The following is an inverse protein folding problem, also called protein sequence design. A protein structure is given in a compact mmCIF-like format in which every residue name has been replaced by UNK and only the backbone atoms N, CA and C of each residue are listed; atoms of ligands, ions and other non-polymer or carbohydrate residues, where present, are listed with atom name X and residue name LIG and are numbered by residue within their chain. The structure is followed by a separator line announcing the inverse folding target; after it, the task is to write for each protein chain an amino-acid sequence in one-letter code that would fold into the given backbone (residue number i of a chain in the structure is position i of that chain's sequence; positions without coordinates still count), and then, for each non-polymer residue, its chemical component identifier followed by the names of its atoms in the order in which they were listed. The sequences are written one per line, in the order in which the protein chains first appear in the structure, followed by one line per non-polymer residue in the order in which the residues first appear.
data_IF_359325476987
#
_entry.id   IF_359325476987
#
_cell.length_a   1.000
_cell.length_b   1.000
_cell.length_c   1.000
_cell.angle_alpha   90.00
_cell.angle_beta   90.00
_cell.angle_gamma   90.00
#
_symmetry.space_group_name_H-M   'P 1'
#
loop_
_entity.id
_entity.type
_entity.pdbx_description
1 polymer ?
#
# COMPACT_ATOMS: atom_id res chain seq x y z
N UNK A 1 -7.04 1.04 25.53
CA UNK A 1 -7.19 2.26 24.47
C UNK A 1 -7.88 2.11 23.62
N UNK A 2 -8.81 2.91 23.54
CA UNK A 2 -10.01 3.58 22.55
C UNK A 2 -9.87 3.00 20.82
N UNK A 3 -10.25 2.05 20.51
CA UNK A 3 -10.56 2.32 18.76
C UNK A 3 -11.06 3.12 18.67
N UNK A 4 -11.13 4.28 18.18
CA UNK A 4 -11.82 5.57 17.30
C UNK A 4 -11.27 4.89 16.10
N UNK A 5 -11.95 4.18 15.47
CA UNK A 5 -12.29 3.58 14.01
C UNK A 5 -12.58 5.15 13.71
N UNK A 6 -12.05 5.14 12.52
CA UNK A 6 -12.50 6.65 11.64
C UNK A 6 -13.45 6.72 11.21
N UNK A 7 -14.70 7.56 11.31
CA UNK A 7 -15.66 7.44 10.68
C UNK A 7 -15.61 7.88 9.29
N UNK A 8 -16.15 6.58 8.45
CA UNK A 8 -15.39 6.37 6.85
C UNK A 8 -15.82 7.82 6.08
N UNK A 9 -14.90 8.35 6.05
CA UNK A 9 -14.64 10.29 4.86
C UNK A 9 -15.50 10.05 3.95
N UNK A 10 -17.62 10.28 4.55
CA UNK A 10 -17.83 10.84 2.96
C UNK A 10 -17.29 11.68 2.34
N UNK A 11 -17.77 11.52 1.33
CA UNK A 11 -17.86 13.22 0.65
C UNK A 11 -19.43 13.82 0.50
N UNK A 12 -19.27 15.02 0.23
CA UNK A 12 -20.37 16.32 0.00
C UNK A 12 -22.10 14.84 -0.30
N UNK A 13 -21.56 14.16 -0.99
CA UNK A 13 -22.71 13.08 -1.85
C UNK A 13 -23.05 11.79 -1.22
N UNK A 14 -22.05 11.38 0.08
CA UNK A 14 -22.52 10.55 1.63
C UNK A 14 -21.53 9.65 0.43
N UNK A 15 -20.89 9.66 -0.03
CA UNK A 15 -20.22 8.33 -0.60
C UNK A 15 -18.64 7.69 0.04
N UNK A 16 -18.85 7.04 0.77
CA UNK A 16 -17.14 6.59 1.06
C UNK A 16 -15.93 6.79 0.26
N UNK A 17 -14.93 7.98 0.72
CA UNK A 17 -14.03 8.16 0.28
C UNK A 17 -13.01 7.08 0.32
N UNK A 18 -12.13 6.66 -0.43
CA UNK A 18 -11.36 5.42 -0.70
C UNK A 18 -9.75 6.22 -1.31
N UNK A 19 -9.12 5.90 -0.19
CA UNK A 19 -7.59 6.67 -0.46
C UNK A 19 -6.77 5.17 -0.85
N UNK A 20 -6.19 5.58 -1.79
CA UNK A 20 -5.64 4.38 -2.73
C UNK A 20 -3.60 5.47 -2.29
N UNK A 21 -2.51 5.12 -1.75
CA UNK A 21 -1.35 5.36 -1.94
C UNK A 21 -0.56 4.54 -2.64
N UNK A 22 -0.08 4.97 -3.40
CA UNK A 22 1.03 4.33 -3.89
C UNK A 22 2.29 5.47 -3.47
N UNK A 23 2.89 4.68 -2.30
CA UNK A 23 4.32 4.98 -1.97
C UNK A 23 5.22 4.77 -2.89
N UNK A 24 5.88 5.55 -3.71
CA UNK A 24 7.07 5.50 -4.67
C UNK A 24 8.56 5.38 -4.12
N UNK A 25 9.37 5.16 -4.40
CA UNK A 25 10.67 5.40 -4.17
C UNK A 25 11.46 5.87 -5.22
N UNK A 26 12.40 6.66 -4.89
CA UNK A 26 13.62 6.82 -5.76
C UNK A 26 14.91 5.90 -5.56
N UNK A 27 15.55 5.63 -6.30
CA UNK A 27 16.75 4.98 -6.84
C UNK A 27 16.68 3.44 -6.66
N UNK A 28 17.41 2.15 -5.57
CA UNK A 28 17.08 1.16 -5.66
C UNK A 28 15.88 0.84 -5.76
N UNK A 29 15.15 -0.33 -5.69
CA UNK A 29 13.92 -1.03 -6.01
C UNK A 29 12.68 0.19 -6.51
N UNK A 30 12.90 0.97 -7.22
CA UNK A 30 12.33 1.50 -7.87
C UNK A 30 11.81 0.99 -9.15
N UNK A 31 10.34 1.39 -9.58
CA UNK A 31 9.62 0.35 -10.99
C UNK A 31 10.12 0.96 -12.12
N UNK A 32 10.56 0.24 -12.89
CA UNK A 32 11.35 0.32 -14.56
C UNK A 32 10.84 1.33 -14.71
N UNK A 33 9.61 1.34 -14.97
CA UNK A 33 8.34 2.37 -15.79
C UNK A 33 7.24 3.00 -14.68
N UNK A 34 7.91 3.54 -13.82
CA UNK A 34 6.83 4.26 -12.87
C UNK A 34 5.57 4.43 -13.20
N UNK A 35 5.52 5.51 -14.22
CA UNK A 35 4.16 6.05 -14.87
C UNK A 35 3.47 5.40 -15.50
N UNK A 36 3.52 3.76 -16.08
CA UNK A 36 2.73 3.04 -16.28
C UNK A 36 2.58 2.14 -15.05
N UNK A 37 2.93 2.15 -14.40
CA UNK A 37 2.37 1.08 -12.93
C UNK A 37 1.57 2.74 -12.22
N UNK A 38 1.84 3.54 -12.48
CA UNK A 38 0.65 4.32 -11.81
C UNK A 38 -0.59 4.92 -12.87
N UNK A 39 -0.29 4.58 -13.87
CA UNK A 39 -1.84 4.31 -14.89
C UNK A 39 -2.37 2.92 -15.09
N UNK A 40 -1.71 2.25 -14.24
CA UNK A 40 -2.55 0.82 -14.23
C UNK A 40 -3.76 1.16 -13.13
N UNK A 41 -2.75 1.86 -11.85
CA UNK A 41 -4.05 1.68 -10.36
C UNK A 41 -4.92 3.06 -10.80
N UNK A 42 -4.20 4.07 -11.55
CA UNK A 42 -5.07 5.08 -11.65
C UNK A 42 -6.44 4.83 -12.52
N UNK A 43 -5.89 3.88 -13.16
CA UNK A 43 -7.34 3.61 -14.27
C UNK A 43 -8.15 2.36 -13.44
N UNK A 44 -7.93 1.62 -12.45
CA UNK A 44 -8.69 1.26 -11.62
C UNK A 44 -9.40 1.75 -10.51
N UNK A 45 -8.32 2.76 -9.34
CA UNK A 45 -9.24 3.83 -9.13
C UNK A 45 -10.04 4.30 -9.46
N UNK A 46 -10.20 5.16 -10.63
CA UNK A 46 -11.06 5.20 -11.49
C UNK A 46 -12.29 4.90 -11.59
N UNK A 47 -12.24 3.36 -12.01
CA UNK A 47 -13.46 2.63 -12.21
C UNK A 47 -14.47 3.17 -11.13
N UNK A 48 -13.91 2.80 -9.37
CA UNK A 48 -14.19 2.88 -8.03
C UNK A 48 -14.92 4.37 -7.69
N UNK A 49 -16.32 4.90 -7.73
CA UNK A 49 -16.95 5.97 -7.07
C UNK A 49 -16.19 6.21 -5.73
N UNK A 50 -15.86 7.14 -5.38
CA UNK A 50 -15.30 7.42 -3.98
C UNK A 50 -13.61 7.27 -4.06
N UNK A 51 -13.19 6.73 -4.75
CA UNK A 51 -11.26 6.40 -4.75
C UNK A 51 -10.60 7.40 -5.44
N UNK A 52 -9.76 7.87 -4.05
CA UNK A 52 -8.56 9.02 -4.52
C UNK A 52 -6.88 8.15 -4.58
N UNK A 53 -6.70 7.97 -6.05
CA UNK A 53 -5.14 7.76 -5.96
C UNK A 53 -4.43 9.04 -5.43
N UNK A 54 -3.15 8.54 -4.71
CA UNK A 54 -2.34 9.79 -4.27
C UNK A 54 -1.19 8.57 -4.36
N UNK A 55 -0.36 9.62 -5.17
CA UNK A 55 1.09 9.18 -5.51
C UNK A 55 2.27 9.46 -4.88
N UNK A 56 2.86 9.59 -3.93
CA UNK A 56 4.04 10.08 -3.17
C UNK A 56 5.38 9.28 -3.03
N UNK A 57 6.22 10.58 -2.64
CA UNK A 57 7.61 9.55 -2.26
C UNK A 57 7.96 10.15 -0.63
N UNK A 58 8.04 9.10 -0.06
CA UNK A 58 8.63 9.26 1.38
C UNK A 58 9.70 10.30 1.66
N UNK A 59 10.43 10.33 1.04
CA UNK A 59 11.49 11.32 0.87
C UNK A 59 11.42 12.93 0.47
N UNK A 60 10.23 13.06 0.13
CA UNK A 60 9.70 14.40 -0.22
C UNK A 60 8.37 14.84 0.94
N UNK A 61 8.29 14.39 2.19
CA UNK A 61 7.37 14.43 2.86
C UNK A 61 8.19 14.51 4.24
N UNK A 62 7.65 15.93 5.08
CA UNK A 62 7.87 16.23 6.55
C UNK A 62 7.09 14.58 7.06
N UNK A 63 7.44 14.48 8.67
CA UNK A 63 6.95 13.48 9.77
C UNK A 63 5.23 13.54 9.77
N UNK A 64 5.18 14.77 9.84
CA UNK A 64 3.45 15.06 10.04
C UNK A 64 2.65 14.57 8.43
N UNK A 65 3.00 14.99 7.22
CA UNK A 65 2.91 14.97 6.53
C UNK A 65 2.87 13.39 5.55
N UNK A 66 3.45 12.48 6.29
CA UNK A 66 3.65 11.12 6.34
C UNK A 66 2.49 10.76 6.84
N UNK A 67 2.42 11.08 8.42
CA UNK A 67 1.08 10.84 9.28
C UNK A 67 -0.35 11.00 8.89
N UNK A 68 -0.47 12.28 7.95
CA UNK A 68 -1.33 12.82 7.27
C UNK A 68 -1.93 11.88 5.97
N UNK A 69 -0.80 11.33 5.58
CA UNK A 69 -1.02 10.32 4.28
C UNK A 69 -1.23 9.23 4.84
N UNK A 70 -0.40 8.57 5.69
CA UNK A 70 -0.77 7.00 6.20
C UNK A 70 -2.25 7.09 6.84
N UNK A 71 -2.67 8.21 7.67
CA UNK A 71 -4.12 8.27 8.07
C UNK A 71 -5.45 8.44 6.83
N UNK A 72 -5.02 8.91 6.31
CA UNK A 72 -5.83 9.08 4.84
C UNK A 72 -5.84 7.90 4.01
N UNK A 73 -4.88 6.71 4.12
CA UNK A 73 -4.83 5.86 2.91
C UNK A 73 -5.43 4.42 3.59
N UNK A 74 -6.22 4.25 2.61
CA UNK A 74 -6.94 2.29 2.91
C UNK A 74 -6.45 1.27 2.28
N UNK A 75 -5.63 1.61 1.75
CA UNK A 75 -5.04 1.08 0.53
C UNK A 75 -3.56 1.13 0.18
N UNK A 76 -2.67 0.80 0.58
CA UNK A 76 -1.03 0.97 0.36
C UNK A 76 -0.51 0.13 -0.68
N UNK A 77 0.13 0.28 -1.53
CA UNK A 77 0.96 0.03 -2.50
C UNK A 77 2.55 0.47 -2.77
N UNK A 78 3.76 -0.27 -2.31
CA UNK A 78 5.33 0.27 -2.13
C UNK A 78 5.88 -0.64 -2.48
N UNK A 79 6.89 -0.33 -3.44
CA UNK A 79 7.88 -1.55 -3.11
C UNK A 79 8.68 -1.59 -2.01
N UNK A 80 8.82 -2.46 -1.32
CA UNK A 80 9.66 -3.40 -0.36
C UNK A 80 10.85 -2.42 -0.07
N UNK A 81 10.79 -2.28 1.71
CA UNK A 81 12.04 -1.31 2.01
C UNK A 81 11.56 -0.53 2.80
N UNK A 82 12.21 0.27 3.68
CA UNK A 82 11.75 1.04 5.22
C UNK A 82 11.00 1.89 5.49
N UNK A 83 10.74 2.83 4.24
CA UNK A 83 9.29 3.40 4.19
C UNK A 83 8.00 3.07 4.36
N UNK A 84 8.07 1.55 4.03
CA UNK A 84 7.01 0.61 4.26
C UNK A 84 6.47 0.46 5.92
N UNK A 85 7.94 1.04 6.95
CA UNK A 85 7.61 1.02 7.95
C UNK A 85 6.44 1.91 8.83
N UNK A 86 6.15 3.01 8.11
CA UNK A 86 4.99 4.01 8.17
C UNK A 86 3.86 3.43 8.04
N UNK A 87 3.59 2.32 7.38
CA UNK A 87 2.06 1.82 7.38
C UNK A 87 1.53 1.53 9.00
N UNK A 88 2.09 1.55 9.81
CA UNK A 88 1.37 1.43 11.16
C UNK A 88 0.58 2.56 11.57
N UNK A 89 0.90 3.56 11.42
CA UNK A 89 0.17 4.81 11.04
C UNK A 89 -1.04 4.83 10.02
N UNK A 90 -1.64 3.68 9.13
CA UNK A 90 -2.86 3.52 8.63
C UNK A 90 -3.85 3.02 9.61
N UNK A 91 -4.62 3.41 8.97
CA UNK A 91 -5.68 2.47 10.08
C UNK A 91 -6.09 1.08 9.90
N UNK A 92 -6.46 0.44 11.14
CA UNK A 92 -6.88 -0.82 10.97
C UNK A 92 -8.12 -1.31 9.76
N UNK A 93 -7.60 -2.75 9.47
CA UNK A 93 -8.33 -3.43 8.22
C UNK A 93 -8.30 -2.38 6.88
N UNK A 94 -7.03 -1.58 6.81
CA UNK A 94 -6.44 -0.97 5.46
C UNK A 94 -5.66 -2.18 5.16
N UNK A 95 -5.78 -2.06 3.81
CA UNK A 95 -4.53 -3.18 2.71
C UNK A 95 -3.79 -2.98 2.13
N UNK A 96 -2.83 -3.71 2.14
CA UNK A 96 -1.10 -3.12 1.20
C UNK A 96 -0.60 -4.44 0.55
N UNK A 97 -0.05 -3.55 -0.54
CA UNK A 97 0.66 -4.86 -1.58
C UNK A 97 2.20 -4.06 -1.53
N UNK A 98 2.97 -5.37 -1.35
CA UNK A 98 4.00 -4.75 -1.72
C UNK A 98 4.57 -5.77 -3.30
N UNK A 99 6.15 -4.91 -3.17
CA UNK A 99 6.86 -5.47 -4.77
C UNK A 99 7.97 -5.58 -4.35
N UNK A 100 8.25 -6.37 -5.05
CA UNK A 100 9.89 -7.15 -4.95
C UNK A 100 10.92 -7.26 -6.11
N UNK A 101 11.85 -6.50 -6.40
CA UNK A 101 12.82 -7.14 -7.16
C UNK A 101 12.72 -8.21 -7.54
N UNK A 102 13.53 -8.61 -8.86
CA UNK A 102 13.94 -10.27 -9.02
C UNK A 102 14.75 -10.85 -8.08
N UNK A 103 14.62 -12.06 -7.62
CA UNK A 103 15.57 -13.02 -7.02
C UNK A 103 15.40 -12.88 -5.19
N UNK A 104 14.41 -11.35 -4.87
CA UNK A 104 14.39 -11.50 -3.42
C UNK A 104 13.87 -12.80 -2.69
N UNK A 105 13.40 -13.45 -3.17
CA UNK A 105 12.07 -14.69 -2.79
C UNK A 105 13.47 -15.47 -2.51
N UNK A 106 14.23 -15.72 -3.20
CA UNK A 106 15.51 -16.89 -3.01
C UNK A 106 16.30 -16.51 -2.08
N UNK A 107 16.91 -15.23 -2.01
CA UNK A 107 18.01 -14.30 -1.39
C UNK A 107 17.35 -13.82 0.06
N UNK A 108 16.86 -13.24 0.17
CA UNK A 108 16.25 -12.33 1.64
C UNK A 108 16.13 -13.15 2.49
N UNK A 109 15.81 -14.34 2.63
CA UNK A 109 15.61 -15.28 3.91
C UNK A 109 14.13 -15.09 4.40
N UNK A 110 14.04 -15.03 5.71
CA UNK A 110 12.62 -14.73 6.49
C UNK A 110 12.70 -13.11 6.75
N UNK A 111 13.33 -11.89 6.07
CA UNK A 111 12.91 -10.43 6.15
C UNK A 111 12.17 -10.10 5.12
N UNK A 112 12.14 -10.79 4.30
CA UNK A 112 10.79 -10.59 2.95
C UNK A 112 9.51 -10.49 3.72
N UNK A 113 9.45 -11.18 4.36
CA UNK A 113 7.57 -11.04 5.81
C UNK A 113 7.90 -10.25 6.57
N UNK A 114 8.75 -9.01 6.85
CA UNK A 114 8.37 -7.90 7.77
C UNK A 114 7.53 -7.31 8.02
N UNK A 115 6.99 -6.73 6.74
CA UNK A 115 5.52 -6.15 6.42
C UNK A 115 4.68 -6.83 6.52
N UNK A 116 4.63 -8.43 5.77
CA UNK A 116 3.18 -8.94 6.24
C UNK A 116 2.84 -9.42 8.00
N UNK A 117 4.07 -9.31 8.31
CA UNK A 117 3.77 -9.45 10.57
C UNK A 117 3.56 -8.30 10.33
N UNK A 118 3.97 -6.73 10.02
CA UNK A 118 3.75 -5.76 10.48
C UNK A 118 2.39 -5.43 10.03
N UNK A 119 2.11 -5.39 9.01
CA UNK A 119 0.81 -5.47 8.53
C UNK A 119 -0.25 -5.87 9.53
N UNK A 120 -0.33 -7.58 9.83
CA UNK A 120 -1.29 -8.24 10.61
C UNK A 120 -1.25 -7.26 12.17
N UNK A 121 -0.03 -7.40 12.95
CA UNK A 121 0.02 -6.76 13.78
C UNK A 121 -0.60 -5.89 13.80
N UNK A 122 -0.72 -4.68 13.37
CA UNK A 122 -0.84 -3.45 13.56
C UNK A 122 -3.20 -3.72 12.69
N UNK A 123 -3.31 -4.97 12.62
CA UNK A 123 -4.44 -5.56 11.95
C UNK A 123 -4.87 -4.86 11.00
N UNK A 124 -3.74 -4.82 9.75
CA UNK A 124 -4.59 -4.36 8.67
C UNK A 124 -4.39 -5.76 7.85
N UNK A 125 -4.74 -5.77 6.04
CA UNK A 125 -4.70 -6.92 5.81
C UNK A 125 -3.21 -7.17 4.64
N UNK A 126 -2.44 -7.62 4.95
CA UNK A 126 -1.52 -7.80 3.91
C UNK A 126 -2.03 -8.41 2.39
N UNK A 127 -2.33 -7.95 1.39
CA UNK A 127 -2.87 -8.15 0.33
C UNK A 127 -2.70 -9.28 -0.86
N UNK A 128 -1.14 -9.11 -0.66
CA UNK A 128 -0.45 -9.57 -1.71
C UNK A 128 1.09 -9.03 -1.79
N UNK A 129 1.97 -9.79 -2.50
CA UNK A 129 3.24 -9.45 -2.84
C UNK A 129 3.71 -9.72 -4.60
N UNK A 130 3.92 -9.26 -5.43
CA UNK A 130 4.72 -9.20 -6.33
C UNK A 130 6.16 -9.15 -6.24
N UNK A 131 6.46 -10.30 -7.24
CA UNK A 131 8.03 -10.66 -7.01
C UNK A 131 8.38 -10.70 -8.80
N UNK A 132 8.97 -9.91 -9.10
CA UNK A 132 9.39 -9.53 -10.77
C UNK A 132 10.41 -10.94 -10.86
N UNK A 133 9.90 -11.25 -11.96
CA UNK A 133 10.60 -12.30 -12.35
C UNK A 133 11.43 -12.05 -13.74
N UNK A 134 10.89 -10.57 -14.73
CA UNK A 134 12.12 -10.11 -15.23
C UNK A 134 12.83 -9.45 -15.16
N UNK A 135 13.54 -9.27 -14.00
CA UNK A 135 14.60 -8.27 -13.82
C UNK A 135 15.92 -8.75 -14.12
N UNK A 136 16.69 -8.11 -14.37
CA UNK A 136 18.32 -8.60 -14.72
C UNK A 136 18.95 -9.45 -14.24
N UNK A 137 19.67 -10.37 -14.79
CA UNK A 137 20.77 -11.62 -14.49
C UNK A 137 21.66 -11.06 -13.65
N UNK A 138 21.80 -12.42 -12.46
CA UNK A 138 23.01 -11.79 -11.62
C UNK A 138 24.35 -12.77 -12.56
N UNK A 139 25.20 -11.71 -12.34
CA UNK A 139 26.64 -12.49 -13.00
C UNK A 139 27.15 -13.73 -12.88
N UNK A 140 26.60 -14.02 -11.52
CA UNK A 140 27.21 -15.42 -10.52
C UNK A 140 26.11 -16.10 -10.44
N UNK A 141 26.51 -18.01 -10.23
CA UNK A 141 25.25 -18.52 -10.25
C UNK A 141 24.46 -18.22 -9.59
N UNK A 142 22.96 -18.59 -10.01
CA UNK A 142 21.77 -18.09 -9.46
C UNK A 142 21.80 -18.47 -7.80
N UNK A 143 22.22 -19.52 -7.45
CA UNK A 143 22.56 -19.64 -5.95
C UNK A 143 23.56 -18.84 -5.14
N UNK A 144 24.00 -18.11 -5.72
CA UNK A 144 25.39 -17.50 -5.33
C UNK A 144 25.19 -16.31 -4.01
N UNK A 145 25.20 -16.11 -3.14
CA UNK A 145 24.96 -15.10 -2.16
C UNK A 145 25.38 -13.73 -2.89
N UNK A 146 26.10 -13.61 -3.26
CA UNK A 146 26.85 -11.93 -3.87
C UNK A 146 25.36 -11.29 -5.20
N UNK A 147 24.46 -12.67 -5.60
CA UNK A 147 23.36 -12.43 -6.14
C UNK A 147 22.51 -10.90 -5.53
N UNK A 148 22.22 -11.75 -4.12
CA UNK A 148 21.60 -10.59 -3.40
C UNK A 148 21.64 -9.33 -3.24
N UNK A 149 23.54 -8.74 -3.05
CA UNK A 149 23.37 -7.07 -3.41
C UNK A 149 23.18 -6.54 -4.79
N UNK A 150 22.75 -7.72 -6.11
CA UNK A 150 22.41 -7.43 -7.14
C UNK A 150 21.22 -7.08 -6.87
N UNK A 151 20.36 -7.68 -7.03
CA UNK A 151 18.94 -8.20 -6.78
C UNK A 151 18.61 -7.11 -6.06
N UNK A 152 18.97 -6.78 -4.80
CA UNK A 152 18.48 -5.76 -3.70
C UNK A 152 18.24 -4.49 -3.96
N UNK A 153 19.16 -4.13 -5.21
CA UNK A 153 19.42 -3.13 -5.89
C UNK A 153 18.59 -2.77 -7.30
N UNK A 154 18.06 -3.56 -7.42
CA UNK A 154 17.01 -3.63 -8.99
C UNK A 154 16.03 -2.93 -8.77
N UNK A 155 15.73 -2.27 -10.07
CA UNK A 155 14.14 -1.81 -10.44
C UNK A 155 13.64 -2.98 -10.52
N UNK A 156 12.50 -2.40 -10.51
CA UNK A 156 10.92 -3.99 -10.34
C UNK A 156 10.32 -3.46 -12.06
N UNK A 157 9.85 -4.79 -12.40
CA UNK A 157 9.38 -4.59 -13.52
C UNK A 157 7.57 -4.56 -13.05
N UNK A 158 6.93 -4.44 -14.47
CA UNK A 158 5.44 -4.81 -13.73
C UNK A 158 4.23 -5.97 -14.59
N UNK A 159 3.52 -6.20 -14.35
CA UNK A 159 2.52 -6.89 -14.98
C UNK A 159 0.83 -6.55 -14.77
N UNK A 160 0.99 -5.70 -16.23
CA UNK A 160 -0.06 -4.90 -15.83
C UNK A 160 -1.58 -5.59 -15.68
N UNK A 161 -2.10 -6.51 -16.01
CA UNK A 161 -3.12 -7.67 -15.98
C UNK A 161 -3.15 -7.92 -14.65
N UNK A 162 -2.12 -8.44 -13.73
CA UNK A 162 -1.97 -9.37 -12.65
C UNK A 162 -2.20 -7.55 -11.49
N UNK A 163 -1.70 -6.37 -11.69
CA UNK A 163 -1.72 -5.55 -11.09
C UNK A 163 -2.65 -5.03 -11.12
N UNK A 164 -3.61 -4.50 -12.85
CA UNK A 164 -4.89 -4.25 -12.41
C UNK A 164 -6.33 -5.11 -12.26
N UNK A 165 -6.07 -6.60 -11.94
CA UNK A 165 -7.16 -7.60 -11.12
C UNK A 165 -6.91 -7.50 -9.89
N UNK A 166 -5.15 -7.34 -9.77
CA UNK A 166 -4.95 -7.44 -8.01
C UNK A 166 -5.84 -6.08 -7.44
N UNK A 167 -5.94 -4.85 -7.96
CA UNK A 167 -6.22 -3.36 -7.65
C UNK A 167 -8.00 -3.32 -7.78
N UNK A 168 -8.48 -4.17 -8.74
CA UNK A 168 -9.97 -4.48 -9.21
C UNK A 168 -10.61 -5.13 -7.67
N UNK A 169 -9.70 -6.35 -7.43
CA UNK A 169 -10.34 -6.82 -6.22
C UNK A 169 -10.60 -6.19 -4.86
N UNK A 170 -9.19 -5.78 -4.77
CA UNK A 170 -9.27 -4.72 -3.46
C UNK A 170 -10.05 -3.45 -3.41
N UNK A 171 -10.26 -2.99 -4.25
CA UNK A 171 -11.36 -1.63 -4.29
C UNK A 171 -12.42 -2.32 -4.24
N UNK A 172 -12.35 -3.43 -4.75
CA UNK A 172 -14.02 -3.90 -4.75
C UNK A 172 -14.45 -3.77 -3.17
N UNK A 173 -13.76 -4.85 -2.46
CA UNK A 173 -14.06 -5.31 -1.19
C UNK A 173 -13.82 -4.14 0.18
N UNK A 174 -13.15 -2.67 -0.12
CA UNK A 174 -12.50 -1.80 0.61
C UNK A 174 -14.11 -0.97 0.10
N UNK A 175 -14.81 -1.10 -0.89
CA UNK A 175 -15.84 -0.38 -1.09
C UNK A 175 -16.76 -0.68 -0.20
N UNK A 176 -17.20 -2.08 -0.41
CA UNK A 176 -18.59 -3.03 -0.16
C UNK A 176 -18.00 -2.60 1.65
N UNK A 177 -17.03 -3.11 1.99
CA UNK A 177 -16.31 -2.51 3.66
C UNK A 177 -17.05 -1.30 4.28
N UNK A 178 -16.65 -0.15 3.67
CA UNK A 178 -16.82 1.08 3.84
C UNK A 178 -18.17 1.61 4.03
N UNK A 179 -19.30 0.65 2.82
CA UNK A 179 -20.49 1.01 2.66
C UNK A 179 -21.37 -0.10 3.72
N UNK A 180 -20.74 -1.00 4.30
CA UNK A 180 -21.43 -1.68 5.39
C UNK A 180 -21.00 -0.78 7.10
N UNK A 181 -19.99 -0.18 6.75
CA UNK A 181 -19.36 0.62 8.21
C UNK A 181 -20.19 1.92 8.32
N UNK A 182 -20.51 2.51 7.38
CA UNK A 182 -21.83 3.39 6.97
C UNK A 182 -22.85 3.30 7.73
N UNK A 183 -23.35 2.13 7.19
CA UNK A 183 -24.78 1.72 7.25
C UNK A 183 -25.24 1.30 8.59
N UNK A 184 -23.51 0.68 9.38
CA UNK A 184 -23.75 0.53 10.99
C UNK A 184 -23.93 1.44 11.99
N UNK A 185 -23.06 2.54 11.28
CA UNK A 185 -22.88 4.05 12.03
C UNK A 185 -24.04 4.49 12.41
N UNK A 186 -24.49 4.80 11.11
CA UNK A 186 -26.15 5.28 11.16
C UNK A 186 -27.60 4.81 11.72
N UNK A 187 -26.97 3.74 12.49
CA UNK A 187 -27.89 3.21 13.20
C UNK A 187 -27.28 3.09 15.13
N UNK A 188 -26.52 3.79 15.32
CA UNK A 188 -25.56 3.64 16.54
C UNK A 188 -25.51 5.00 17.01
N UNK A 189 -25.32 5.25 18.47
CA UNK A 189 -25.19 7.05 18.97
C UNK A 189 -24.06 7.70 18.79
N UNK A 190 -24.21 9.11 18.11
CA UNK A 190 -23.41 9.50 18.17
C UNK A 190 -21.69 9.92 19.20
N UNK A 191 -20.80 9.61 18.31
CA UNK A 191 -19.49 8.99 18.91
C UNK A 191 -19.02 10.61 19.13
N UNK A 192 -18.52 11.49 20.29
CA UNK A 192 -17.88 12.53 20.27
C UNK A 192 -16.36 12.55 19.43
N UNK A 193 -16.44 13.50 18.84
CA UNK A 193 -15.40 14.06 18.03
C UNK A 193 -14.21 14.29 18.75
N UNK A 194 -13.11 13.49 18.79
CA UNK A 194 -11.76 13.88 19.43
C UNK A 194 -11.48 15.15 18.88
N UNK A 195 -10.49 15.51 19.71
CA UNK A 195 -9.27 16.74 18.89
C UNK A 195 -8.12 16.28 18.67
N UNK A 196 -7.76 16.97 17.78
CA UNK A 196 -7.13 16.42 16.80
C UNK A 196 -5.57 16.54 17.71
N UNK A 197 -4.93 15.38 17.80
CA UNK A 197 -3.73 15.40 18.43
C UNK A 197 -2.67 16.11 17.34
N UNK A 198 -1.53 16.55 17.93
CA UNK A 198 -0.41 17.04 17.47
C UNK A 198 -0.27 16.37 15.88
N UNK A 199 -0.28 16.75 14.69
CA UNK A 199 -0.18 15.76 13.52
C UNK A 199 -1.10 15.04 13.83
#
# INVERSE_FOLDING_TARGET
MSSESRLSDVDEKGIPVIGMTMLMRAGPRSFKNESVVIGIFDRACRKVEGCRLTVAYASNLTFCEQVKLMSSTDILVSPHGGQLTNMFLMDRNSSVMEFFPKGWLKHAGIGQYVYHWMAKWAGMKHRGAWRDNGGDPCPYPEEDSRCMAIYKNAKIGYNETYFSEWAANVLSDVKLRKAQEISNTTIGVPVSVSTSCGC
#
